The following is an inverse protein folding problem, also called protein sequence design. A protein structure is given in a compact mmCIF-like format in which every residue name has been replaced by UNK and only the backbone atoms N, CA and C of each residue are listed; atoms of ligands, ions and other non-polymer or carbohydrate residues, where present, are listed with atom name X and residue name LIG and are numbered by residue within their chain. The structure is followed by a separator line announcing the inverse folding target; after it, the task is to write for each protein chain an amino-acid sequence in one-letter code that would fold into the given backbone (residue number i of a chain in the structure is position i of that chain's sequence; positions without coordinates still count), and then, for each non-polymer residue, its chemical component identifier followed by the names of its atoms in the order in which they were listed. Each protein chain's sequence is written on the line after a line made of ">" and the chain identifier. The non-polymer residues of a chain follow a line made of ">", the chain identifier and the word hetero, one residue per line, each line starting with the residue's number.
data_IF_979059974299
#
_entry.id   IF_979059974299
#
_cell.length_a   1.000
_cell.length_b   1.000
_cell.length_c   1.000
_cell.angle_alpha   90.00
_cell.angle_beta   90.00
_cell.angle_gamma   90.00
#
_symmetry.space_group_name_H-M   'P 1'
#
loop_
_entity.id
_entity.type
_entity.pdbx_description
1 polymer ?
#
# COMPACT_ATOMS: atom_id res chain seq x y z
N UNK A 1 -10.33 -35.09 8.02
CA UNK A 1 -10.78 -34.41 9.27
C UNK A 1 -9.70 -34.29 9.69
N UNK A 2 -9.55 -34.79 11.00
CA UNK A 2 -8.81 -35.19 12.32
C UNK A 2 -7.80 -34.78 12.01
N UNK A 3 -6.73 -34.67 10.99
CA UNK A 3 -5.11 -33.86 11.22
C UNK A 3 -5.43 -32.34 10.48
N UNK A 4 -6.92 -31.96 10.08
CA UNK A 4 -6.18 -30.30 9.82
C UNK A 4 -6.83 -29.51 10.87
N UNK A 5 -7.94 -30.46 11.73
CA UNK A 5 -8.15 -29.92 13.50
C UNK A 5 -7.33 -29.84 14.30
N UNK A 6 -6.15 -30.85 14.06
CA UNK A 6 -4.91 -31.02 14.87
C UNK A 6 -3.65 -30.00 14.62
N UNK A 7 -3.91 -29.31 13.04
CA UNK A 7 -2.91 -28.33 12.75
C UNK A 7 -3.52 -27.17 13.06
N UNK A 8 -4.84 -26.99 13.26
CA UNK A 8 -5.09 -25.30 13.92
C UNK A 8 -4.71 -25.16 15.01
N UNK A 9 -4.97 -26.47 15.86
CA UNK A 9 -4.41 -25.99 17.87
C UNK A 9 -3.24 -26.36 17.89
N UNK A 10 -2.71 -26.40 16.93
CA UNK A 10 -0.91 -26.05 16.83
C UNK A 10 -0.62 -24.63 16.51
N UNK A 11 -1.15 -23.99 15.49
CA UNK A 11 -1.16 -22.74 15.19
C UNK A 11 -1.40 -21.98 16.18
N UNK A 12 -3.07 -22.13 16.44
CA UNK A 12 -3.34 -21.86 17.81
C UNK A 12 -2.20 -21.51 18.97
N UNK A 13 -1.69 -23.16 19.35
CA UNK A 13 -1.26 -22.64 20.82
C UNK A 13 0.29 -22.02 20.37
N UNK A 14 0.62 -21.87 19.27
CA UNK A 14 2.11 -20.91 19.15
C UNK A 14 1.96 -19.52 19.06
N UNK A 15 0.60 -18.91 18.98
CA UNK A 15 -0.19 -17.77 18.91
C UNK A 15 -0.36 -17.41 19.67
N UNK A 16 -0.92 -18.44 21.02
CA UNK A 16 -0.75 -18.06 21.93
C UNK A 16 0.29 -18.20 23.08
N UNK A 17 0.95 -18.41 22.54
CA UNK A 17 2.72 -18.83 23.37
C UNK A 17 3.20 -17.50 23.06
N UNK A 18 3.18 -17.36 22.10
CA UNK A 18 3.78 -15.91 21.29
C UNK A 18 3.37 -14.39 21.87
N UNK A 19 1.86 -14.32 21.86
CA UNK A 19 1.23 -13.39 22.55
C UNK A 19 1.66 -13.29 24.25
N UNK A 20 2.83 -14.34 24.61
CA UNK A 20 2.65 -14.40 26.14
C UNK A 20 4.51 -13.52 26.34
N UNK A 21 4.03 -12.17 27.10
CA UNK A 21 5.66 -11.85 27.73
C UNK A 21 6.56 -12.58 28.09
N UNK A 22 5.94 -13.76 28.94
CA UNK A 22 6.78 -14.79 29.58
C UNK A 22 7.85 -15.48 28.43
N UNK A 23 7.11 -15.72 27.61
CA UNK A 23 7.41 -17.33 26.65
C UNK A 23 7.92 -16.46 25.61
N UNK A 24 7.56 -15.52 24.67
CA UNK A 24 7.78 -15.41 23.42
C UNK A 24 8.93 -15.34 22.98
N UNK A 25 10.10 -15.35 23.60
CA UNK A 25 11.24 -14.96 23.59
C UNK A 25 11.65 -16.28 23.12
N UNK A 26 11.25 -16.94 24.19
CA UNK A 26 11.84 -18.61 24.46
C UNK A 26 11.46 -19.60 23.08
N UNK A 27 10.73 -18.97 22.71
CA UNK A 27 9.71 -19.70 21.30
C UNK A 27 10.65 -19.01 20.03
N UNK A 28 10.44 -17.84 19.84
CA UNK A 28 11.11 -17.31 19.04
C UNK A 28 12.83 -17.70 18.59
N UNK A 29 13.43 -17.86 19.72
CA UNK A 29 14.77 -18.17 19.98
C UNK A 29 14.91 -19.86 19.06
N UNK A 30 14.04 -20.80 19.58
CA UNK A 30 13.91 -21.79 18.92
C UNK A 30 13.19 -22.10 17.99
N UNK A 31 12.53 -21.06 17.46
CA UNK A 31 12.20 -21.04 15.99
C UNK A 31 13.49 -20.71 14.52
N UNK A 32 14.17 -19.18 15.73
CA UNK A 32 15.16 -19.27 14.84
C UNK A 32 16.27 -20.07 14.36
N UNK A 33 16.78 -21.13 15.67
CA UNK A 33 17.50 -22.12 15.41
C UNK A 33 16.75 -23.31 14.34
N UNK A 34 15.82 -23.06 13.76
CA UNK A 34 15.20 -24.38 13.32
C UNK A 34 15.47 -23.73 11.58
N UNK A 35 16.30 -24.37 11.11
CA UNK A 35 16.70 -23.85 10.00
C UNK A 35 15.58 -24.25 9.09
N UNK A 36 15.27 -25.37 9.01
CA UNK A 36 14.11 -25.83 7.83
C UNK A 36 12.31 -25.10 8.31
N UNK A 37 12.54 -24.36 9.14
CA UNK A 37 11.33 -23.50 9.95
C UNK A 37 10.12 -22.71 8.37
N UNK A 38 10.90 -22.09 7.99
CA UNK A 38 10.91 -20.96 7.27
C UNK A 38 10.58 -21.34 5.92
N UNK A 39 11.20 -22.86 5.19
CA UNK A 39 11.31 -23.81 4.27
C UNK A 39 9.92 -24.42 4.36
N UNK A 40 9.46 -24.57 5.44
CA UNK A 40 8.36 -25.46 5.49
C UNK A 40 7.02 -24.61 5.57
N UNK A 41 7.19 -23.47 6.19
CA UNK A 41 6.37 -23.16 6.07
C UNK A 41 5.76 -22.48 4.33
N UNK A 42 6.96 -21.87 3.71
CA UNK A 42 6.87 -21.01 2.29
C UNK A 42 6.72 -22.89 1.54
N UNK A 43 6.63 -23.39 2.01
CA UNK A 43 6.09 -25.16 1.11
C UNK A 43 4.48 -24.97 1.31
N UNK A 44 4.29 -25.29 2.16
CA UNK A 44 2.57 -24.83 2.76
C UNK A 44 2.13 -24.07 1.83
N UNK A 45 2.59 -22.48 1.92
CA UNK A 45 1.66 -21.39 1.08
C UNK A 45 1.78 -21.55 -0.09
N UNK A 46 2.60 -22.63 -0.89
CA UNK A 46 2.89 -22.54 -1.88
C UNK A 46 1.94 -23.73 -2.62
N UNK A 47 1.63 -24.87 -2.01
CA UNK A 47 1.06 -26.46 -2.27
C UNK A 47 -0.31 -26.41 -1.54
N UNK A 48 -0.25 -25.77 -0.47
CA UNK A 48 -1.78 -26.39 0.19
C UNK A 48 -3.14 -25.44 -0.46
N UNK A 49 -4.21 -26.13 -0.79
CA UNK A 49 -5.20 -25.79 -1.52
C UNK A 49 -6.54 -25.86 -0.15
N UNK A 50 -5.56 -25.92 1.42
CA UNK A 50 -6.83 -25.65 2.25
C UNK A 50 -6.05 -24.39 2.83
N UNK A 51 -7.72 -24.02 2.54
CA UNK A 51 -7.56 -22.02 3.40
C UNK A 51 -7.36 -21.95 4.75
N UNK A 52 -8.30 -22.40 5.49
CA UNK A 52 -7.94 -22.55 6.77
C UNK A 52 -6.41 -22.80 7.63
N UNK A 53 -5.76 -23.73 6.72
CA UNK A 53 -4.26 -23.94 7.01
C UNK A 53 -3.24 -22.65 6.60
N UNK A 54 -3.32 -22.29 4.89
CA UNK A 54 -2.85 -21.18 4.76
C UNK A 54 -2.93 -19.92 5.72
N UNK A 55 -4.31 -19.36 6.14
CA UNK A 55 -4.23 -18.27 7.08
C UNK A 55 -3.73 -18.96 8.26
N UNK A 56 -3.59 -19.97 8.54
CA UNK A 56 -3.10 -20.22 9.84
C UNK A 56 -1.30 -19.88 10.01
N UNK A 57 -1.01 -20.45 8.74
CA UNK A 57 0.24 -20.09 8.25
C UNK A 57 0.79 -18.26 8.29
N UNK A 58 -0.17 -17.31 7.46
CA UNK A 58 -0.06 -16.25 7.53
C UNK A 58 0.28 -15.58 8.55
N UNK A 59 -0.95 -15.95 9.90
CA UNK A 59 -1.59 -15.49 11.04
C UNK A 59 0.27 -15.75 12.30
N UNK A 60 0.86 -17.40 11.88
CA UNK A 60 1.81 -16.93 12.19
C UNK A 60 2.80 -16.42 11.63
N UNK A 61 2.94 -16.23 10.80
CA UNK A 61 4.46 -15.60 10.12
C UNK A 61 4.09 -13.69 10.00
N UNK A 62 2.68 -13.06 10.50
CA UNK A 62 3.13 -12.26 11.09
C UNK A 62 2.89 -12.29 12.38
N UNK A 63 2.51 -12.93 13.22
CA UNK A 63 2.99 -12.88 14.76
C UNK A 63 4.93 -13.13 14.70
N UNK A 64 5.04 -14.00 14.10
CA UNK A 64 7.10 -13.56 14.30
C UNK A 64 7.47 -12.69 13.96
N UNK A 65 7.22 -12.05 12.74
CA UNK A 65 7.68 -11.10 12.16
C UNK A 65 7.57 -9.73 13.02
N UNK A 66 6.34 -9.68 13.54
CA UNK A 66 6.16 -8.79 14.70
C UNK A 66 6.82 -8.54 15.45
N UNK A 67 6.78 -9.86 16.34
CA UNK A 67 7.77 -9.72 17.67
C UNK A 67 9.17 -9.73 17.26
N UNK A 68 9.84 -10.00 16.45
CA UNK A 68 11.24 -10.01 16.12
C UNK A 68 11.61 -9.52 14.91
N UNK A 69 12.08 -8.21 14.92
CA UNK A 69 13.03 -7.33 13.55
C UNK A 69 13.86 -8.46 13.06
N UNK A 70 14.35 -8.94 13.29
CA UNK A 70 15.60 -9.73 12.70
C UNK A 70 15.18 -10.67 12.22
N UNK A 71 14.41 -11.53 12.36
CA UNK A 71 13.33 -12.94 11.82
C UNK A 71 12.81 -11.74 10.11
N UNK A 72 12.28 -10.53 11.13
CA UNK A 72 11.57 -10.54 10.02
C UNK A 72 12.44 -9.38 8.18
N UNK A 73 13.64 -9.09 8.87
CA UNK A 73 14.91 -8.80 7.96
C UNK A 73 14.74 -10.05 7.24
N UNK A 74 15.21 -11.24 7.63
CA UNK A 74 15.72 -12.64 6.84
C UNK A 74 14.10 -12.89 6.05
N UNK A 75 13.54 -13.34 6.73
CA UNK A 75 12.24 -14.22 6.44
C UNK A 75 11.40 -13.24 5.21
N UNK A 76 11.07 -11.44 5.16
CA UNK A 76 10.53 -10.67 4.22
C UNK A 76 11.59 -10.60 2.97
N UNK A 77 11.50 -11.62 2.90
CA UNK A 77 12.17 -11.45 0.93
C UNK A 77 11.18 -11.93 -0.11
N UNK A 78 11.79 -12.07 -1.13
CA UNK A 78 11.50 -12.14 -2.49
C UNK A 78 10.47 -13.75 -2.16
N UNK A 79 10.77 -14.86 -1.98
CA UNK A 79 10.43 -16.04 -1.75
C UNK A 79 8.86 -15.96 -1.06
N UNK A 80 9.04 -15.49 0.30
CA UNK A 80 7.87 -15.33 1.36
C UNK A 80 6.83 -14.50 0.62
N UNK A 81 7.03 -13.07 -0.25
CA UNK A 81 6.04 -12.34 -0.92
C UNK A 81 5.80 -13.26 -2.18
N UNK A 82 6.18 -14.02 -2.89
CA UNK A 82 5.73 -14.86 -4.00
C UNK A 82 5.07 -15.86 -3.43
N UNK A 83 5.26 -16.20 -2.24
CA UNK A 83 4.34 -17.46 -1.79
C UNK A 83 2.77 -17.03 -1.00
N UNK A 84 2.94 -15.94 -0.73
CA UNK A 84 2.00 -15.27 -0.65
C UNK A 84 1.08 -14.81 -1.66
N UNK A 85 1.79 -14.23 -2.45
CA UNK A 85 0.49 -14.09 -3.63
C UNK A 85 0.29 -14.85 -4.76
N UNK A 86 0.92 -16.42 -4.49
CA UNK A 86 0.21 -17.64 -4.70
C UNK A 86 -0.97 -17.98 -4.47
N UNK A 87 -0.57 -18.00 -2.51
CA UNK A 87 -1.76 -18.28 -1.35
C UNK A 87 -2.78 -17.45 -2.26
N UNK A 88 -3.14 -15.92 -1.51
CA UNK A 88 -3.85 -15.14 -1.94
C UNK A 88 -4.76 -15.88 -3.68
N UNK A 89 -3.50 -15.65 -4.57
CA UNK A 89 -4.01 -15.97 -5.96
C UNK A 89 -5.03 -17.40 -5.86
N UNK A 90 -4.58 -18.20 -5.20
CA UNK A 90 -5.53 -19.66 -5.22
C UNK A 90 -6.92 -19.48 -3.82
N UNK A 91 -6.67 -19.07 -3.40
CA UNK A 91 -8.11 -18.79 -2.54
C UNK A 91 -8.82 -18.04 -3.08
N UNK A 92 -8.59 -16.78 -3.79
CA UNK A 92 -9.26 -15.95 -4.17
C UNK A 92 -9.78 -15.09 -2.61
N UNK A 93 -8.63 -14.44 -2.30
CA UNK A 93 -8.70 -13.50 -1.31
C UNK A 93 -8.98 -12.54 -1.68
N UNK A 94 -10.07 -11.55 -1.94
CA UNK A 94 -10.24 -10.32 -2.20
C UNK A 94 -10.77 -9.14 -1.27
N UNK A 95 -11.08 -9.86 0.09
CA UNK A 95 -11.52 -9.01 0.73
C UNK A 95 -12.01 -10.04 2.17
N UNK A 96 -11.80 -9.40 3.60
CA UNK A 96 -12.30 -10.06 4.62
C UNK A 96 -11.23 -10.05 5.50
N UNK A 97 -11.05 -10.69 6.95
CA UNK A 97 -10.22 -10.59 7.76
C UNK A 97 -8.90 -11.73 7.24
N UNK A 98 -9.02 -12.13 6.51
CA UNK A 98 -8.09 -12.81 5.44
C UNK A 98 -7.06 -12.32 4.84
N UNK A 99 -7.69 -11.04 4.26
CA UNK A 99 -7.13 -10.37 3.55
C UNK A 99 -6.29 -9.45 4.37
N UNK A 100 -7.08 -8.31 5.61
CA UNK A 100 -6.46 -7.75 6.00
C UNK A 100 -4.94 -8.26 6.85
N UNK A 101 -5.04 -9.54 7.04
CA UNK A 101 -3.56 -9.76 7.60
C UNK A 101 -2.77 -10.19 6.33
N UNK A 102 -2.79 -10.05 5.50
CA UNK A 102 -1.86 -10.45 4.13
C UNK A 102 -1.12 -8.95 4.39
N UNK A 103 -2.19 -8.02 4.23
CA UNK A 103 -1.74 -6.68 4.09
C UNK A 103 -0.91 -6.23 5.18
N UNK A 104 -1.30 -6.68 6.44
CA UNK A 104 -0.12 -6.07 7.38
C UNK A 104 0.67 -6.86 7.22
N UNK A 105 1.37 -8.12 6.89
CA UNK A 105 2.17 -8.67 6.88
C UNK A 105 3.12 -7.50 5.45
N UNK A 106 2.62 -7.78 4.59
CA UNK A 106 2.94 -6.82 3.62
C UNK A 106 3.63 -5.28 4.49
N UNK A 107 2.89 -4.61 5.17
CA UNK A 107 3.15 -3.75 6.36
C UNK A 107 4.28 -4.09 7.01
N UNK A 108 4.68 -5.52 7.13
CA UNK A 108 6.17 -5.10 7.81
C UNK A 108 7.21 -5.71 6.77
N UNK A 109 6.97 -5.81 5.36
CA UNK A 109 7.88 -5.53 4.32
C UNK A 109 8.23 -4.51 4.14
N UNK A 110 7.73 -3.39 4.10
CA UNK A 110 7.55 -2.10 4.15
C UNK A 110 8.75 -1.53 5.06
N UNK A 111 8.69 -2.08 6.26
CA UNK A 111 9.22 -1.36 7.52
C UNK A 111 11.15 -1.77 7.34
N UNK A 112 11.35 -2.76 6.67
CA UNK A 112 12.58 -3.45 6.18
C UNK A 112 13.33 -3.52 5.10
N UNK A 113 14.76 -3.41 5.21
CA UNK A 113 15.70 -3.25 3.83
C UNK A 113 15.56 -4.62 2.75
N UNK A 114 15.07 -5.53 3.62
CA UNK A 114 14.85 -6.85 2.28
C UNK A 114 13.77 -7.00 1.75
N UNK A 115 12.52 -6.73 2.86
CA UNK A 115 11.43 -6.71 2.21
C UNK A 115 10.65 -5.31 1.43
N UNK A 116 11.67 -3.77 2.02
CA UNK A 116 11.44 -2.93 0.70
C UNK A 116 11.88 -3.28 -0.93
N UNK A 117 12.82 -4.25 -0.86
CA UNK A 117 13.81 -4.79 -1.72
C UNK A 117 12.71 -5.95 -2.50
N UNK A 118 12.17 -6.31 -1.71
CA UNK A 118 11.52 -7.74 -2.04
C UNK A 118 9.81 -6.75 -2.81
N UNK A 119 9.34 -5.83 -2.09
CA UNK A 119 8.01 -5.50 -2.64
C UNK A 119 8.27 -4.55 -3.99
N UNK A 120 9.47 -3.59 -4.21
CA UNK A 120 9.59 -3.28 -5.45
C UNK A 120 9.98 -4.55 -6.40
N UNK A 121 10.41 -5.56 -6.76
CA UNK A 121 10.48 -6.17 -7.99
C UNK A 121 9.32 -6.97 -7.92
N UNK A 122 8.24 -7.07 -6.95
CA UNK A 122 7.20 -7.61 -7.62
C UNK A 122 6.16 -6.76 -7.16
N UNK A 123 6.29 -5.28 -7.32
CA UNK A 123 5.03 -4.43 -7.27
C UNK A 123 3.74 -4.02 -8.46
N UNK A 124 4.60 -4.83 -9.48
CA UNK A 124 3.56 -5.16 -10.68
C UNK A 124 2.39 -6.08 -10.26
N UNK A 125 2.98 -6.82 -9.55
CA UNK A 125 1.91 -8.07 -9.20
C UNK A 125 1.38 -7.80 -8.24
N UNK A 126 1.88 -6.86 -7.30
CA UNK A 126 1.33 -6.64 -6.15
C UNK A 126 0.13 -5.70 -6.22
N UNK A 127 0.86 -4.47 -6.42
CA UNK A 127 -0.36 -3.45 -6.45
C UNK A 127 -1.74 -3.78 -7.03
N UNK A 128 -2.11 -4.48 -8.38
CA UNK A 128 -3.27 -4.85 -8.89
C UNK A 128 -4.34 -5.78 -7.50
N UNK A 129 -3.66 -5.94 -6.61
CA UNK A 129 -4.48 -7.05 -5.94
C UNK A 129 -4.40 -6.16 -4.46
N UNK A 130 -4.17 -4.58 -4.31
CA UNK A 130 -4.23 -3.30 -3.61
C UNK A 130 -5.73 -2.52 -4.43
N UNK A 131 -5.53 -2.77 -5.48
CA UNK A 131 -6.16 -2.14 -6.37
C UNK A 131 -8.27 -2.81 -6.60
N UNK A 132 -7.84 -4.14 -6.42
CA UNK A 132 -8.81 -4.72 -6.29
C UNK A 132 -9.99 -4.40 -4.77
N UNK A 133 -9.04 -4.42 -3.96
CA UNK A 133 -9.50 -4.13 -2.33
C UNK A 133 -9.98 -2.33 -2.70
N UNK A 134 -8.85 -1.66 -3.27
CA UNK A 134 -9.38 -0.06 -2.95
C UNK A 134 -10.90 0.18 -3.89
N UNK A 135 -11.10 -0.67 -5.16
CA UNK A 135 -12.30 -0.47 -5.62
C UNK A 135 -13.45 -1.55 -4.53
N UNK A 136 -13.41 -2.27 -4.37
CA UNK A 136 -14.34 -2.69 -3.01
C UNK A 136 -14.61 -1.33 -1.98
N UNK A 137 -13.77 -0.83 -1.18
CA UNK A 137 -13.28 0.13 -0.78
C UNK A 137 -14.42 0.94 -1.30
N UNK A 138 -14.53 1.61 -2.07
CA UNK A 138 -14.82 2.53 -2.87
C UNK A 138 -16.41 2.49 -4.01
N UNK A 139 -16.51 1.31 -3.74
CA UNK A 139 -17.70 1.55 -4.53
C UNK A 139 -19.31 1.57 -3.52
N UNK A 140 -19.31 2.65 -2.83
CA UNK A 140 -20.62 3.46 -2.43
C UNK A 140 -19.70 5.26 -2.49
N UNK A 141 -20.64 5.97 -2.39
CA UNK A 141 -20.20 7.11 -2.11
C UNK A 141 -19.52 7.80 -0.81
N UNK A 142 -18.06 8.75 -1.27
CA UNK A 142 -17.43 8.98 -0.37
C UNK A 142 -17.47 9.39 1.30
N UNK A 143 -18.93 9.93 0.98
CA UNK A 143 -19.35 9.65 2.65
C UNK A 143 -19.68 8.91 3.14
N UNK A 144 -19.98 7.71 2.30
CA UNK A 144 -20.69 6.39 2.95
C UNK A 144 -19.68 5.27 3.10
N UNK A 145 -18.43 5.43 2.78
CA UNK A 145 -17.26 4.73 2.94
C UNK A 145 -17.36 4.22 4.59
N UNK A 146 -17.63 2.90 4.87
CA UNK A 146 -17.78 2.48 6.13
C UNK A 146 -16.26 2.13 6.75
N UNK A 147 -15.44 3.22 6.98
CA UNK A 147 -13.98 3.46 7.78
C UNK A 147 -13.86 2.34 8.79
N UNK A 148 -14.71 2.09 9.64
CA UNK A 148 -14.14 1.16 10.49
C UNK A 148 -13.65 -0.01 10.52
N UNK A 149 -14.45 -0.52 9.51
CA UNK A 149 -14.46 -1.92 8.78
C UNK A 149 -12.79 -2.09 7.40
N UNK A 150 -12.41 -0.88 7.58
CA UNK A 150 -11.35 -0.98 6.45
C UNK A 150 -9.97 -0.41 6.56
N UNK A 151 -10.41 -0.01 8.10
CA UNK A 151 -9.44 0.86 8.60
C UNK A 151 -8.07 0.47 9.06
N UNK A 152 -7.75 -1.01 9.30
CA UNK A 152 -6.24 -1.55 9.32
C UNK A 152 -6.08 -1.96 7.98
N UNK A 153 -6.72 -2.56 6.96
CA UNK A 153 -6.04 -2.50 5.92
C UNK A 153 -5.79 -1.56 5.00
N UNK A 154 -6.73 -0.24 5.19
CA UNK A 154 -5.92 1.04 4.73
C UNK A 154 -4.64 1.66 5.00
N UNK A 155 -4.71 1.47 6.62
CA UNK A 155 -3.98 1.91 7.12
C UNK A 155 -2.32 0.72 7.14
N UNK A 156 -2.59 -0.05 6.48
CA UNK A 156 -1.42 -1.10 6.07
C UNK A 156 -1.34 -1.10 4.43
N UNK A 157 -2.01 -0.71 3.70
CA UNK A 157 -1.57 -0.67 2.28
C UNK A 157 -1.35 0.87 2.46
N UNK A 158 -1.42 1.64 2.45
CA UNK A 158 -0.37 3.05 2.13
C UNK A 158 0.22 3.50 2.30
N UNK A 159 1.18 2.89 3.15
CA UNK A 159 2.37 3.14 4.10
C UNK A 159 3.34 1.74 2.79
N UNK A 160 2.89 1.00 2.24
CA UNK A 160 3.32 0.20 1.19
C UNK A 160 3.72 0.44 0.16
N UNK A 161 2.67 1.03 -0.48
CA UNK A 161 2.45 1.53 -1.94
C UNK A 161 3.63 3.37 -1.39
N UNK A 162 3.25 3.86 -0.40
CA UNK A 162 4.56 4.84 -0.23
C UNK A 162 6.19 4.78 -0.14
N UNK A 163 6.57 2.97 0.79
CA UNK A 163 7.69 3.00 0.78
C UNK A 163 8.25 2.65 -0.61
N UNK A 164 7.53 1.94 -1.16
CA UNK A 164 7.81 1.65 -2.89
C UNK A 164 8.26 2.84 -3.67
N UNK A 165 7.34 3.77 -3.69
CA UNK A 165 7.53 4.97 -4.16
C UNK A 165 8.82 5.99 -3.84
N UNK A 166 8.96 5.79 -2.28
CA UNK A 166 10.06 6.21 -1.54
C UNK A 166 11.18 6.21 -1.62
N UNK A 167 11.25 4.69 -2.11
CA UNK A 167 12.80 3.62 -2.49
C UNK A 167 13.09 3.84 -3.80
N UNK A 168 11.84 4.23 -4.56
CA UNK A 168 12.48 4.01 -6.26
C UNK A 168 12.86 5.14 -6.54
N UNK A 169 13.31 5.31 -8.29
CA UNK A 169 13.64 6.57 -8.44
C UNK A 169 12.40 7.36 -8.75
N UNK A 170 12.69 8.54 -8.95
CA UNK A 170 11.05 9.30 -9.06
C UNK A 170 10.19 8.70 -10.63
N UNK A 171 11.19 8.48 -11.83
CA UNK A 171 10.63 7.97 -12.85
C UNK A 171 9.61 7.16 -12.96
N UNK A 172 11.06 5.79 -12.24
CA UNK A 172 10.59 4.39 -11.98
C UNK A 172 9.19 4.31 -11.13
N UNK A 173 9.15 5.19 -9.70
CA UNK A 173 7.87 5.13 -9.10
C UNK A 173 6.69 5.74 -9.64
N UNK A 174 6.41 6.52 -10.15
CA UNK A 174 5.44 6.97 -11.52
C UNK A 174 5.05 5.52 -12.24
N UNK A 175 6.16 5.23 -13.18
CA UNK A 175 5.62 3.86 -13.87
C UNK A 175 5.00 2.61 -12.69
N UNK A 176 5.23 2.62 -12.01
CA UNK A 176 4.61 1.63 -10.94
C UNK A 176 2.71 1.54 -10.89
N UNK A 177 2.88 2.51 -11.34
CA UNK A 177 1.17 3.07 -11.03
C UNK A 177 0.62 2.30 -12.49
N UNK A 178 0.94 2.04 -13.56
CA UNK A 178 0.72 1.61 -14.90
C UNK A 178 0.32 0.20 -14.92
N UNK A 179 0.60 -0.69 -13.81
CA UNK A 179 0.32 -2.06 -13.31
C UNK A 179 -1.21 -1.93 -13.15
N UNK A 180 -1.84 -0.98 -12.51
CA UNK A 180 -3.63 -0.54 -12.15
C UNK A 180 -3.65 1.05 -12.13
N UNK A 181 -3.93 1.45 -12.86
CA UNK A 181 -4.94 2.66 -13.49
C UNK A 181 -5.28 3.17 -12.18
N UNK A 182 -6.42 2.29 -11.57
CA UNK A 182 -7.12 2.42 -11.21
C UNK A 182 -6.86 2.76 -8.97
N UNK A 183 -5.80 2.65 -9.13
CA UNK A 183 -5.08 2.89 -7.54
C UNK A 183 -5.64 4.06 -7.10
N UNK A 184 -4.53 5.30 -7.57
CA UNK A 184 -4.63 6.60 -7.50
C UNK A 184 -5.74 6.80 -7.43
N UNK A 185 -6.84 7.17 -8.14
CA UNK A 185 -8.20 7.37 -8.07
C UNK A 185 -9.12 6.92 -7.04
N UNK A 186 -8.57 5.82 -6.60
CA UNK A 186 -9.01 5.11 -5.58
C UNK A 186 -8.98 5.60 -4.42
N UNK A 187 -7.37 6.03 -4.32
CA UNK A 187 -6.71 6.62 -3.25
C UNK A 187 -7.31 7.96 -2.85
N UNK A 188 -7.62 8.84 -4.03
CA UNK A 188 -8.42 10.27 -3.77
C UNK A 188 -9.63 9.95 -3.49
N UNK A 189 -10.64 9.05 -3.67
CA UNK A 189 -11.76 8.82 -3.67
C UNK A 189 -11.82 8.77 -1.73
N UNK A 190 -10.43 7.92 -1.06
CA UNK A 190 -10.84 7.82 0.39
C UNK A 190 -10.07 8.97 0.59
N UNK A 191 -9.67 9.78 -0.12
CA UNK A 191 -9.21 10.99 1.36
C UNK A 191 -10.17 11.80 1.26
N UNK A 192 -11.14 11.65 0.08
CA UNK A 192 -12.73 12.89 -0.33
C UNK A 192 -13.56 12.42 1.03
N UNK A 193 -13.54 10.91 0.84
CA UNK A 193 -14.63 10.24 2.40
C UNK A 193 -13.71 10.53 3.05
N UNK A 194 -13.09 10.52 3.83
CA UNK A 194 -12.12 10.60 5.23
C UNK A 194 -12.42 12.20 5.50
N UNK A 195 -12.40 13.18 4.63
CA UNK A 195 -12.51 14.39 4.87
C UNK A 195 -13.85 14.64 5.25
N UNK A 196 -14.82 14.02 4.55
CA UNK A 196 -16.03 14.48 4.71
C UNK A 196 -16.89 13.52 5.93
N UNK A 197 -15.78 12.64 6.22
CA UNK A 197 -16.41 12.50 7.43
C UNK A 197 -15.41 12.88 8.94
N UNK A 198 -14.40 13.46 9.07
CA UNK A 198 -13.46 13.41 9.51
C UNK A 198 -13.57 14.44 11.23
N UNK A 199 -14.99 14.89 11.28
CA UNK A 199 -15.55 15.81 12.53
C UNK A 199 -16.62 14.37 12.97
N UNK A 200 -16.80 13.49 12.14
CA UNK A 200 -17.68 12.11 13.42
C UNK A 200 -16.88 11.12 13.22
N UNK A 201 -15.90 10.79 12.53
CA UNK A 201 -15.24 10.09 12.34
C UNK A 201 -13.88 9.78 12.58
N UNK A 202 -12.87 9.94 14.03
CA UNK A 202 -11.55 10.50 14.49
C UNK A 202 -11.04 9.22 13.83
N UNK A 203 -11.12 8.28 13.87
CA UNK A 203 -10.04 7.18 13.28
C UNK A 203 -9.56 7.79 12.08
N UNK A 204 -10.75 8.20 10.83
CA UNK A 204 -9.99 8.50 9.21
C UNK A 204 -8.88 9.61 9.56
N UNK A 205 -8.96 10.07 10.59
CA UNK A 205 -7.37 10.77 10.37
C UNK A 205 -6.25 10.51 10.40
N UNK A 206 -6.12 8.88 10.93
CA UNK A 206 -4.72 8.44 10.59
C UNK A 206 -4.88 7.95 8.71
N UNK A 207 -5.81 7.56 8.11
CA UNK A 207 -5.93 7.40 7.64
C UNK A 207 -5.29 8.91 5.89
N UNK A 208 -5.66 9.69 6.83
CA UNK A 208 -5.68 11.19 6.29
C UNK A 208 -4.17 11.96 6.36
N UNK A 209 -3.17 11.22 7.31
CA UNK A 209 -2.09 11.22 7.78
C UNK A 209 -1.10 10.35 6.74
N UNK A 210 -1.56 8.97 6.55
CA UNK A 210 -0.81 8.21 5.04
C UNK A 210 -0.81 8.71 4.05
N UNK A 211 -1.92 9.14 3.85
CA UNK A 211 -2.45 9.99 2.45
C UNK A 211 -1.75 11.51 2.01
N UNK A 212 -1.57 12.08 2.91
CA UNK A 212 -0.78 13.18 2.58
C UNK A 212 0.91 12.77 2.48
N UNK A 213 1.63 11.93 3.35
CA UNK A 213 2.98 11.37 2.99
C UNK A 213 2.61 10.86 1.43
N UNK A 214 2.07 10.07 1.33
CA UNK A 214 1.92 9.30 0.03
C UNK A 214 1.41 10.39 -1.31
N UNK A 215 0.63 11.21 -0.99
CA UNK A 215 0.26 12.27 -2.08
C UNK A 215 1.65 13.58 -2.08
N UNK A 216 2.30 13.97 -1.13
CA UNK A 216 3.17 14.81 -0.95
C UNK A 216 4.44 14.38 -2.15
N UNK A 217 4.97 12.86 -1.87
CA UNK A 217 6.29 11.96 -2.47
C UNK A 217 5.14 11.45 -3.90
N UNK A 218 4.00 11.51 -4.00
CA UNK A 218 3.69 11.60 -5.58
C UNK A 218 3.90 13.17 -6.11
N UNK A 219 3.69 14.03 -5.55
CA UNK A 219 4.07 15.58 -6.55
C UNK A 219 5.02 15.90 -6.50
N UNK A 220 5.83 15.16 -5.23
CA UNK A 220 7.64 15.82 -5.47
C UNK A 220 8.28 15.18 -6.28
N UNK A 221 7.58 13.58 -6.91
CA UNK A 221 8.18 12.22 -7.75
C UNK A 221 8.23 13.00 -9.18
N UNK A 222 6.59 13.34 -9.14
CA UNK A 222 5.75 14.42 -10.65
C UNK A 222 6.92 15.15 -10.98
N UNK A 223 7.07 16.52 -9.81
CA UNK A 223 7.84 17.82 -10.09
C UNK A 223 9.57 17.01 -10.54
N UNK A 224 10.17 16.47 -9.62
CA UNK A 224 11.82 16.18 -9.88
C UNK A 224 12.03 15.45 -11.63
N UNK A 225 10.89 14.59 -11.60
CA UNK A 225 10.84 14.38 -13.23
C UNK A 225 10.46 14.85 -14.40
N UNK A 226 9.42 15.30 -13.88
CA UNK A 226 9.82 17.29 -15.17
C UNK A 226 10.50 17.74 -15.14
N UNK A 227 11.37 17.98 -13.97
CA UNK A 227 12.31 18.80 -14.30
C UNK A 227 13.53 18.15 -14.62
N UNK A 228 13.85 16.93 -14.89
CA UNK A 228 14.61 16.02 -15.47
C UNK A 228 14.31 15.95 -17.13
N UNK A 229 13.24 15.46 -17.25
CA UNK A 229 12.74 15.85 -18.65
C UNK A 229 12.72 16.87 -19.32
N UNK A 230 12.25 18.26 -18.81
CA UNK A 230 12.27 19.44 -19.23
C UNK A 230 13.68 20.10 -19.57
N UNK A 231 14.73 19.92 -18.70
CA UNK A 231 15.89 20.06 -19.02
C UNK A 231 16.38 19.65 -20.20
N UNK A 232 15.98 18.83 -21.51
CA UNK A 232 16.41 18.28 -22.33
C UNK A 232 15.46 19.26 -23.70
N UNK A 233 14.07 19.15 -22.86
CA UNK A 233 13.04 19.70 -24.52
C UNK A 233 12.03 20.62 -23.38
N UNK A 234 12.05 21.84 -23.97
CA UNK A 234 10.56 22.53 -23.32
C UNK A 234 9.14 22.44 -23.70
N UNK A 235 9.40 21.28 -25.10
CA UNK A 235 7.86 20.77 -25.56
C UNK A 235 7.41 19.39 -24.77
N UNK A 236 6.26 19.57 -24.23
CA UNK A 236 5.34 18.48 -23.52
C UNK A 236 4.96 17.59 -24.83
N UNK A 237 4.82 17.71 -26.08
CA UNK A 237 4.73 17.09 -26.72
C UNK A 237 5.27 16.04 -27.25
N UNK A 238 6.83 16.19 -26.99
CA UNK A 238 7.78 15.25 -26.98
C UNK A 238 8.22 14.43 -25.93
N UNK A 239 7.55 14.32 -25.05
CA UNK A 239 7.38 13.19 -23.70
C UNK A 239 7.68 11.81 -24.20
N UNK A 240 8.09 11.08 -23.70
CA UNK A 240 8.04 9.78 -24.21
C UNK A 240 6.35 9.19 -23.81
N UNK A 241 5.67 8.47 -24.87
CA UNK A 241 4.31 8.03 -24.14
C UNK A 241 3.79 7.10 -23.27
N UNK A 242 5.24 6.67 -22.72
CA UNK A 242 5.16 6.26 -21.36
C UNK A 242 4.85 6.70 -20.60
N UNK A 243 5.85 7.91 -19.91
CA UNK A 243 5.58 8.92 -19.17
C UNK A 243 4.28 9.75 -18.91
N UNK A 244 3.50 9.96 -20.59
CA UNK A 244 2.33 10.35 -20.79
C UNK A 244 1.43 9.97 -19.83
N UNK A 245 1.76 8.14 -20.29
CA UNK A 245 0.51 7.14 -19.44
C UNK A 245 0.82 7.26 -17.87
N UNK A 246 2.10 7.33 -17.43
CA UNK A 246 2.49 7.84 -16.14
C UNK A 246 1.43 8.78 -15.10
N UNK A 247 1.83 9.65 -16.19
CA UNK A 247 0.51 11.13 -15.49
C UNK A 247 -0.51 10.87 -15.97
N UNK A 248 -1.29 10.04 -16.66
CA UNK A 248 -2.39 9.94 -16.94
C UNK A 248 -3.77 10.10 -15.65
N UNK A 249 -3.27 9.73 -14.99
CA UNK A 249 -4.48 10.13 -13.52
C UNK A 249 -4.22 11.53 -13.38
N UNK A 250 -3.57 12.07 -13.33
CA UNK A 250 -3.59 13.50 -12.39
C UNK A 250 -3.99 14.26 -13.29
N UNK A 251 -3.57 14.38 -14.60
CA UNK A 251 -4.84 14.57 -15.85
C UNK A 251 -6.31 13.90 -15.95
N UNK A 252 -6.67 13.47 -15.87
CA UNK A 252 -7.70 12.94 -15.30
C UNK A 252 -8.78 13.38 -14.30
N UNK A 253 -8.21 13.23 -13.01
CA UNK A 253 -8.39 14.41 -12.50
C UNK A 253 -8.73 15.91 -12.45
N UNK A 254 -7.89 16.23 -13.07
CA UNK A 254 -8.04 17.53 -13.68
C UNK A 254 -9.47 17.85 -14.72
N UNK A 255 -9.85 16.28 -15.58
CA UNK A 255 -10.98 16.30 -16.42
C UNK A 255 -12.19 16.05 -15.47
N UNK A 256 -12.00 15.48 -14.34
CA UNK A 256 -13.13 14.89 -13.72
C UNK A 256 -14.40 16.49 -13.52
N UNK A 257 -15.00 15.78 -13.71
CA UNK A 257 -16.42 17.03 -13.08
C UNK A 257 -16.79 17.53 -11.90
N UNK A 258 -16.00 16.36 -11.21
CA UNK A 258 -16.30 16.45 -9.60
C UNK A 258 -15.14 17.26 -9.20
N UNK A 259 -15.88 18.98 -8.61
CA UNK A 259 -14.68 19.71 -8.20
C UNK A 259 -14.24 19.10 -6.61
N UNK A 260 -14.91 18.29 -6.43
CA UNK A 260 -14.46 17.82 -4.74
C UNK A 260 -13.50 16.97 -4.81
N UNK A 261 -13.31 16.08 -6.14
CA UNK A 261 -11.93 15.24 -6.20
C UNK A 261 -10.85 16.21 -6.01
N UNK A 262 -10.68 16.74 -6.44
CA UNK A 262 -9.62 17.66 -7.01
C UNK A 262 -9.27 18.55 -6.04
N UNK A 263 -10.23 19.30 -4.88
CA UNK A 263 -10.26 20.12 -3.66
C UNK A 263 -9.61 19.10 -2.55
N UNK A 264 -10.22 17.59 -2.84
CA UNK A 264 -9.94 16.99 -1.59
C UNK A 264 -8.40 16.14 -1.73
N UNK A 265 -7.69 16.22 -3.17
CA UNK A 265 -6.49 16.10 -3.19
C UNK A 265 -5.46 16.92 -2.81
N UNK A 266 -5.62 18.53 -2.76
CA UNK A 266 -5.12 19.45 -3.29
C UNK A 266 -4.78 19.75 -1.87
N UNK A 267 -6.32 19.59 -1.12
CA UNK A 267 -6.53 19.55 0.68
C UNK A 267 -5.26 18.30 1.39
N UNK A 268 -5.34 17.36 1.00
CA UNK A 268 -4.94 16.48 1.34
C UNK A 268 -3.22 16.71 0.86
N UNK A 269 -2.78 17.12 0.16
CA UNK A 269 -1.39 17.31 -0.01
C UNK A 269 -1.24 18.63 0.82
N UNK A 270 -1.55 19.54 1.00
CA UNK A 270 -1.25 20.89 1.36
C UNK A 270 -1.68 20.95 2.82
N UNK A 271 -2.09 19.79 3.50
CA UNK A 271 -2.94 19.80 5.03
C UNK A 271 -2.33 20.66 6.02
N UNK A 272 -0.99 20.58 6.00
CA UNK A 272 0.16 21.01 7.00
C UNK A 272 1.04 22.53 6.79
N UNK A 273 0.40 23.07 5.23
CA UNK A 273 0.71 24.98 5.35
C UNK A 273 2.17 24.55 4.58
N UNK A 274 2.40 23.36 4.54
CA UNK A 274 4.41 23.01 3.90
C UNK A 274 4.36 24.07 2.13
N UNK A 275 4.63 25.18 2.29
CA UNK A 275 5.02 25.94 1.24
C UNK A 275 5.83 25.38 -0.27
N UNK A 276 6.83 24.35 0.29
CA UNK A 276 7.57 23.11 -0.78
C UNK A 276 6.69 22.66 -1.36
N UNK A 277 5.83 21.70 -0.86
CA UNK A 277 4.95 21.17 -1.34
C UNK A 277 3.69 21.90 -2.39
N UNK A 278 3.49 22.76 -2.09
CA UNK A 278 2.69 23.81 -2.67
C UNK A 278 3.47 24.31 -3.67
N UNK A 279 4.70 24.78 -3.44
CA UNK A 279 5.23 25.35 -4.85
C UNK A 279 5.59 24.27 -5.74
N UNK A 280 5.59 23.19 -5.07
CA UNK A 280 6.11 21.83 -5.74
C UNK A 280 4.67 21.37 -7.14
N UNK A 281 3.49 21.69 -6.57
CA UNK A 281 1.94 21.56 -6.96
C UNK A 281 2.05 22.79 -8.05
N UNK A 282 2.23 23.87 -7.96
CA UNK A 282 1.95 24.99 -8.79
C UNK A 282 3.36 24.71 -9.75
N UNK A 283 4.15 24.44 -9.74
CA UNK A 283 5.14 23.53 -10.97
C UNK A 283 4.75 22.60 -11.74
N UNK A 284 3.94 21.84 -10.68
CA UNK A 284 3.48 20.81 -11.81
C UNK A 284 2.13 21.06 -12.34
N UNK A 285 1.10 21.64 -12.20
CA UNK A 285 0.49 22.07 -12.91
C UNK A 285 0.45 23.29 -13.75
N UNK A 286 1.52 23.71 -13.93
CA UNK A 286 1.76 24.90 -14.74
C UNK A 286 2.84 24.01 -16.02
N UNK A 287 3.30 23.10 -15.59
CA UNK A 287 3.75 22.53 -16.72
C UNK A 287 3.10 21.44 -17.02
N UNK A 288 2.33 20.56 -16.61
CA UNK A 288 0.91 20.24 -17.59
C UNK A 288 -0.02 20.51 -17.64
N UNK A 289 0.36 21.66 -17.55
CA UNK A 289 -1.14 22.57 -18.48
C UNK A 289 -2.80 22.29 -17.44
N UNK A 290 -2.64 22.46 -15.78
CA UNK A 290 -3.92 21.74 -15.51
C UNK A 290 -4.32 22.75 -14.36
N UNK A 291 -5.10 23.80 -15.09
CA UNK A 291 -5.54 24.67 -14.66
C UNK A 291 -6.79 24.63 -13.55
N UNK A 292 -7.11 24.06 -14.23
CA UNK A 292 -8.53 23.70 -12.49
C UNK A 292 -8.35 23.41 -10.98
N UNK A 293 -6.94 22.51 -11.22
CA UNK A 293 -6.52 21.85 -10.57
C UNK A 293 -5.45 23.35 -9.78
N UNK A 294 -5.09 24.15 -10.26
CA UNK A 294 -3.95 24.90 -10.29
C UNK A 294 -4.73 26.07 -9.16
N UNK A 295 -6.48 26.45 -10.35
CA UNK A 295 -6.79 27.51 -9.20
C UNK A 295 -7.41 26.49 -7.90
N UNK A 296 -7.87 25.69 -7.81
CA UNK A 296 -8.23 24.68 -6.54
C UNK A 296 -6.77 25.17 -5.31
N UNK A 297 -5.47 25.16 -6.05
CA UNK A 297 -4.48 25.02 -5.39
C UNK A 297 -4.19 26.80 -4.54
N UNK A 298 -4.35 27.61 -5.59
CA UNK A 298 -4.42 29.01 -5.47
C UNK A 298 -5.52 29.70 -4.91
N UNK A 299 -6.60 29.41 -4.71
CA UNK A 299 -7.41 29.89 -4.53
C UNK A 299 -7.58 29.60 -2.67
N UNK A 300 -6.24 30.64 -2.16
CA UNK A 300 -6.04 30.76 -0.37
C UNK A 300 -7.23 31.95 -0.37
#
# INVERSE_FOLDING_TARGET
>A
MFRVQTSELYFSLVQTVLASDKLSAIWIDAIRFQADFIENLLFILTSSTNGHLLIAVIRLLDAITREDDSLAEIWCGSELLKALLVAQHQMKWVQGNEVEIIHRLLYTFSSNVTGVTALMNSFDELLPTFGVYLRKVCEDEPHLIPFPSYYNSLRAIIPVIDAVLASTTPPEGLSCFASDETVLPNLIYVALGCQQQVNDNPLVRGILADLNVLFKDLVKSTDETLQVLMSSTDDLDKLDANFVKNLQWIRDLEKSESTTLREAFATCCLNDGENETRSQLIRTCNRLKLPLLMETVTDD
#
